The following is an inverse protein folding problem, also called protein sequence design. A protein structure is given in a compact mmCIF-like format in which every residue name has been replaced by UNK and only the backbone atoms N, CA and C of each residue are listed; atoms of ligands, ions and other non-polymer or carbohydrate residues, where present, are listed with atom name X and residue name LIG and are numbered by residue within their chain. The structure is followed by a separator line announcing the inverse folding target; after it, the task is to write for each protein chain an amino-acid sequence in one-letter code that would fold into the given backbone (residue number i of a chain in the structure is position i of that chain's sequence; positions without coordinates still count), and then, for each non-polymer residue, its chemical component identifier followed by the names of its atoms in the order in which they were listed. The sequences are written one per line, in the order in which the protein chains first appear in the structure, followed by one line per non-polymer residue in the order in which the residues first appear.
data_IF_067586372868
#
_entry.id   IF_067586372868
#
_cell.length_a   1.000
_cell.length_b   1.000
_cell.length_c   1.000
_cell.angle_alpha   90.00
_cell.angle_beta   90.00
_cell.angle_gamma   90.00
#
_symmetry.space_group_name_H-M   'P 1'
#
loop_
_entity.id
_entity.type
_entity.pdbx_description
1 polymer ?
#
# COMPACT_ATOMS: atom_id res chain seq x y z
N UNK A 1 -15.41 -14.92 9.62
CA UNK A 1 -15.84 -13.79 10.09
C UNK A 1 -15.99 -12.62 8.81
N UNK A 2 -17.01 -11.58 9.44
CA UNK A 2 -17.00 -10.13 8.62
C UNK A 2 -16.06 -9.26 8.59
N UNK A 3 -15.25 -8.67 7.78
CA UNK A 3 -14.13 -7.99 7.90
C UNK A 3 -14.63 -6.95 9.01
N UNK A 4 -13.58 -5.77 10.09
CA UNK A 4 -14.03 -4.85 10.96
C UNK A 4 -13.72 -4.01 10.29
N UNK A 5 -13.68 -3.65 9.24
CA UNK A 5 -13.71 -2.47 8.50
C UNK A 5 -13.45 -2.49 7.14
N UNK A 6 -14.63 -1.81 6.27
CA UNK A 6 -14.94 -1.77 4.81
C UNK A 6 -13.98 -0.36 4.73
N UNK A 7 -13.07 -0.32 3.49
CA UNK A 7 -12.74 1.35 3.25
C UNK A 7 -13.54 1.19 1.59
N UNK A 8 -14.50 2.44 1.62
CA UNK A 8 -14.54 2.63 0.39
C UNK A 8 -13.71 3.48 -0.26
N UNK A 9 -12.98 2.99 -1.46
CA UNK A 9 -11.48 3.82 -2.47
C UNK A 9 -13.28 4.43 -3.04
N UNK A 10 -13.10 6.18 -3.81
CA UNK A 10 -13.32 6.59 -4.79
C UNK A 10 -12.81 7.89 -5.50
N UNK A 11 -12.51 8.05 -6.85
CA UNK A 11 -12.30 9.60 -6.87
C UNK A 11 -13.67 10.31 -7.26
N UNK A 12 -13.45 11.40 -7.25
CA UNK A 12 -14.46 12.86 -7.52
C UNK A 12 -14.73 12.14 -8.92
N UNK A 13 -15.79 11.71 -9.65
CA UNK A 13 -16.29 11.59 -11.24
C UNK A 13 -16.00 13.32 -11.89
N UNK A 14 -15.04 13.17 -12.51
CA UNK A 14 -15.10 14.29 -13.49
C UNK A 14 -16.35 15.04 -13.94
N UNK A 15 -17.10 14.05 -14.65
CA UNK A 15 -18.50 13.93 -14.95
C UNK A 15 -19.49 14.86 -14.02
N UNK A 16 -18.85 15.05 -13.24
CA UNK A 16 -20.15 15.71 -12.13
C UNK A 16 -20.11 17.33 -11.90
N UNK A 17 -18.94 17.89 -12.40
CA UNK A 17 -18.85 19.23 -12.30
C UNK A 17 -18.64 19.68 -11.14
N UNK A 18 -19.32 20.79 -10.74
CA UNK A 18 -19.48 20.95 -9.34
C UNK A 18 -20.77 21.49 -9.27
N UNK A 19 -21.80 20.59 -8.62
CA UNK A 19 -22.75 20.40 -8.56
C UNK A 19 -23.39 21.88 -8.14
N UNK A 20 -24.13 22.65 -8.29
CA UNK A 20 -25.13 23.81 -8.25
C UNK A 20 -25.57 23.84 -6.53
N UNK A 21 -25.08 24.24 -6.06
CA UNK A 21 -25.90 23.73 -4.64
C UNK A 21 -25.66 22.90 -3.49
N UNK A 22 -24.21 22.43 -3.89
CA UNK A 22 -23.75 21.69 -2.94
C UNK A 22 -22.32 22.08 -2.51
N UNK A 23 -22.23 22.35 -1.20
CA UNK A 23 -20.74 22.78 -1.04
C UNK A 23 -20.04 21.29 -0.17
N UNK A 24 -18.92 21.19 -1.38
CA UNK A 24 -17.99 19.84 -0.97
C UNK A 24 -17.58 20.84 -0.29
N UNK A 25 -17.56 20.50 0.88
CA UNK A 25 -16.39 20.79 1.91
C UNK A 25 -15.26 19.45 2.05
N UNK A 26 -14.41 20.19 1.90
CA UNK A 26 -13.05 19.18 1.91
C UNK A 26 -12.92 18.56 3.25
N UNK A 27 -13.21 17.29 3.27
CA UNK A 27 -13.26 16.73 4.46
C UNK A 27 -12.08 16.67 5.11
N UNK A 28 -12.07 17.76 6.34
CA UNK A 28 -10.68 18.21 6.61
C UNK A 28 -9.56 16.69 7.47
N UNK A 29 -9.36 16.87 6.11
CA UNK A 29 -7.70 15.93 5.63
C UNK A 29 -6.98 16.82 7.01
N UNK A 30 -6.92 16.39 8.13
CA UNK A 30 -6.08 16.24 9.38
C UNK A 30 -4.88 15.38 8.78
N UNK A 31 -4.56 15.68 8.04
CA UNK A 31 -3.09 15.21 7.71
C UNK A 31 -2.66 13.54 7.78
N UNK A 32 -3.77 12.77 7.51
CA UNK A 32 -3.05 11.41 6.89
C UNK A 32 -2.97 11.02 5.40
N UNK A 33 -1.75 12.01 5.30
CA UNK A 33 -1.09 11.51 4.18
C UNK A 33 -0.76 9.67 4.01
N UNK A 34 -0.98 8.98 5.08
CA UNK A 34 -0.60 7.82 4.73
C UNK A 34 -1.74 6.80 4.86
N UNK A 35 -3.29 7.38 4.54
CA UNK A 35 -4.36 7.25 4.71
C UNK A 35 -4.27 6.38 3.07
N UNK A 36 -4.90 5.00 3.02
CA UNK A 36 -4.62 4.98 1.59
C UNK A 36 -6.20 5.61 0.17
N UNK A 37 -7.03 5.96 1.49
CA UNK A 37 -7.65 7.21 0.25
C UNK A 37 -7.04 8.24 0.02
N UNK A 38 -5.86 9.09 0.67
CA UNK A 38 -4.91 10.00 -0.04
C UNK A 38 -4.28 9.45 -0.67
N UNK A 39 -3.63 8.51 -0.84
CA UNK A 39 -2.76 7.83 -1.54
C UNK A 39 -3.30 7.95 -3.12
N UNK A 40 -4.46 7.15 -2.82
CA UNK A 40 -5.28 6.52 -4.18
C UNK A 40 -5.90 8.32 -5.02
N UNK A 41 -5.54 9.12 -4.13
CA UNK A 41 -5.58 10.48 -5.34
C UNK A 41 -4.42 10.34 -6.26
N UNK A 42 -3.40 10.54 -5.73
CA UNK A 42 -2.70 10.33 -6.74
C UNK A 42 -3.09 9.04 -8.30
N UNK A 43 -2.55 10.04 -9.57
CA UNK A 43 -3.24 9.32 -10.61
C UNK A 43 -2.15 8.04 -10.84
N UNK A 44 -1.48 7.72 -10.89
CA UNK A 44 -0.80 6.61 -10.73
C UNK A 44 -1.19 5.56 -9.81
N UNK A 45 -1.53 5.45 -8.49
CA UNK A 45 -1.76 4.78 -7.71
C UNK A 45 -3.40 4.41 -8.06
N UNK A 46 -4.14 5.39 -8.66
CA UNK A 46 -5.60 5.24 -8.74
C UNK A 46 -5.95 4.17 -10.25
N UNK A 47 -4.73 4.40 -11.15
CA UNK A 47 -5.10 3.49 -12.40
C UNK A 47 -4.59 2.40 -12.27
N UNK A 48 -3.58 1.88 -11.29
CA UNK A 48 -2.84 0.92 -11.11
C UNK A 48 -4.37 0.24 -10.08
N UNK A 49 -4.35 0.73 -8.84
CA UNK A 49 -5.63 -0.03 -8.41
C UNK A 49 -6.58 -0.43 -9.06
N UNK A 50 -7.16 0.68 -10.18
CA UNK A 50 -8.75 0.17 -10.86
C UNK A 50 -7.78 -1.09 -12.03
N UNK A 51 -6.69 -1.15 -12.89
CA UNK A 51 -6.18 -1.83 -13.04
C UNK A 51 -6.16 -3.41 -12.43
N UNK A 52 -5.73 -3.63 -11.45
CA UNK A 52 -5.35 -4.43 -10.34
C UNK A 52 -6.43 -4.55 -9.33
N UNK A 53 -7.76 -4.80 -9.87
CA UNK A 53 -8.70 -4.78 -8.64
C UNK A 53 -9.69 -6.29 -9.75
N UNK A 54 -9.98 -6.97 -8.56
CA UNK A 54 -10.72 -7.94 -8.53
C UNK A 54 -12.36 -7.57 -8.62
N UNK A 55 -13.01 -8.44 -9.28
CA UNK A 55 -14.71 -8.27 -9.18
C UNK A 55 -15.08 -9.53 -8.61
N UNK A 56 -15.65 -10.12 -7.11
CA UNK A 56 -16.22 -11.35 -6.67
C UNK A 56 -17.62 -10.88 -6.55
N UNK A 57 -18.63 -11.87 -6.88
CA UNK A 57 -19.92 -11.41 -6.34
C UNK A 57 -20.73 -10.00 -6.55
N UNK A 58 -20.26 -9.38 -7.72
CA UNK A 58 -20.41 -7.98 -7.95
C UNK A 58 -19.80 -6.78 -6.95
N UNK A 59 -18.79 -7.45 -6.36
CA UNK A 59 -18.27 -6.09 -5.61
C UNK A 59 -16.88 -6.13 -6.34
N UNK A 60 -16.43 -5.07 -6.14
CA UNK A 60 -15.27 -5.02 -6.85
C UNK A 60 -13.92 -4.50 -5.47
N UNK A 61 -12.66 -5.00 -5.28
CA UNK A 61 -11.97 -5.10 -4.44
C UNK A 61 -10.29 -4.95 -5.09
N UNK A 62 -9.42 -4.00 -3.97
CA UNK A 62 -8.06 -4.09 -4.81
C UNK A 62 -7.59 -5.39 -4.35
N UNK A 63 -6.68 -5.81 -5.59
CA UNK A 63 -5.90 -7.39 -5.51
C UNK A 63 -4.68 -7.33 -4.37
N UNK A 64 -4.13 -8.14 -4.20
CA UNK A 64 -2.91 -8.27 -3.64
C UNK A 64 -1.79 -7.42 -3.62
N UNK A 65 -1.70 -7.36 -5.25
CA UNK A 65 -0.62 -6.31 -5.87
C UNK A 65 -0.81 -4.65 -5.73
N UNK A 66 -1.81 -4.33 -5.73
CA UNK A 66 -2.90 -2.79 -5.62
C UNK A 66 -2.48 -2.72 -4.23
N UNK A 67 -2.54 -3.90 -3.31
CA UNK A 67 -2.48 -3.76 -1.92
C UNK A 67 -1.34 -3.40 -1.47
N UNK A 68 0.22 -4.47 -2.02
CA UNK A 68 1.27 -4.28 -2.12
C UNK A 68 2.00 -2.85 -2.33
N UNK A 69 1.57 -2.31 -3.33
CA UNK A 69 1.62 -0.76 -3.85
C UNK A 69 1.16 0.07 -2.83
N UNK A 70 -0.30 0.08 -2.30
CA UNK A 70 -0.48 1.00 -1.59
C UNK A 70 -0.30 1.01 -0.37
N UNK A 71 0.13 -0.22 0.59
CA UNK A 71 0.92 -0.28 1.81
C UNK A 71 2.08 0.18 2.05
N UNK A 72 2.50 -0.23 1.28
CA UNK A 72 4.38 0.29 0.82
C UNK A 72 4.21 1.59 0.76
N UNK A 73 3.86 2.24 0.19
CA UNK A 73 3.16 3.72 -0.06
C UNK A 73 2.93 4.49 1.62
N UNK A 74 1.72 3.77 1.65
CA UNK A 74 1.41 4.12 3.42
C UNK A 74 2.51 3.79 4.68
N UNK A 75 3.18 3.02 4.24
CA UNK A 75 4.32 2.31 5.22
C UNK A 75 5.38 3.71 5.35
N UNK A 76 5.93 4.19 4.02
CA UNK A 76 7.07 4.82 4.12
C UNK A 76 6.39 6.33 4.03
N UNK A 77 5.31 6.77 4.02
CA UNK A 77 5.02 8.25 4.57
C UNK A 77 4.57 8.71 6.12
N UNK A 78 4.26 7.35 6.55
CA UNK A 78 4.51 7.36 8.01
C UNK A 78 6.14 6.97 8.39
N UNK A 79 6.95 6.58 8.03
CA UNK A 79 8.09 6.66 8.56
C UNK A 79 8.55 8.12 8.26
N UNK A 80 8.14 8.59 6.87
CA UNK A 80 8.63 10.43 6.88
C UNK A 80 8.43 11.12 7.70
N UNK A 81 6.95 10.74 8.19
CA UNK A 81 6.21 11.31 9.07
C UNK A 81 6.88 11.68 10.23
N UNK A 82 7.07 10.27 10.73
CA UNK A 82 7.82 9.87 12.13
C UNK A 82 9.45 10.92 11.99
N UNK A 83 9.88 10.60 11.14
CA UNK A 83 11.29 11.61 10.87
C UNK A 83 11.12 12.89 11.03
N UNK A 84 10.09 13.46 10.44
CA UNK A 84 9.59 15.42 10.79
C UNK A 84 9.23 15.43 11.73
N UNK A 85 9.25 14.61 12.79
CA UNK A 85 8.43 15.03 13.96
C UNK A 85 7.04 15.19 14.10
N UNK A 86 6.26 14.21 13.12
CA UNK A 86 4.93 14.32 13.60
C UNK A 86 4.84 12.97 13.92
N UNK A 87 3.14 13.61 14.80
CA UNK A 87 2.78 12.50 15.87
C UNK A 87 2.41 11.43 14.79
N UNK A 88 3.11 9.97 15.00
CA UNK A 88 2.80 8.80 14.43
C UNK A 88 2.58 7.45 15.35
N UNK A 89 0.99 6.79 14.94
CA UNK A 89 1.23 5.49 15.71
C UNK A 89 2.16 4.32 15.41
N UNK A 90 3.11 4.34 15.87
CA UNK A 90 4.13 2.94 15.52
C UNK A 90 3.05 1.95 15.10
N UNK A 91 2.30 1.86 15.86
CA UNK A 91 1.44 0.75 15.37
C UNK A 91 1.23 0.59 13.77
N UNK A 92 0.66 1.83 13.43
CA UNK A 92 0.40 1.69 12.46
C UNK A 92 1.51 1.07 10.78
N UNK A 93 2.69 2.05 11.18
CA UNK A 93 3.99 1.23 10.04
C UNK A 93 3.91 -0.03 10.72
N UNK A 94 3.76 -0.70 11.73
CA UNK A 94 4.27 -1.98 11.93
C UNK A 94 3.16 -2.36 11.32
N UNK A 95 1.66 -2.64 11.05
CA UNK A 95 0.71 -3.33 10.22
C UNK A 95 0.85 -2.81 9.12
N UNK A 96 1.06 -1.69 8.13
CA UNK A 96 1.26 -1.53 6.88
C UNK A 96 2.55 -2.71 6.50
N UNK A 97 3.78 -2.38 7.41
CA UNK A 97 4.69 -3.22 7.06
C UNK A 97 4.63 -5.15 6.82
N UNK A 98 3.74 -5.58 8.10
CA UNK A 98 3.23 -6.38 7.80
C UNK A 98 2.52 -6.95 6.68
N UNK A 99 1.39 -6.23 6.00
CA UNK A 99 0.68 -6.55 5.37
C UNK A 99 1.15 -6.49 4.08
N UNK A 100 2.15 -5.76 3.68
CA UNK A 100 2.77 -5.72 2.18
C UNK A 100 3.60 -7.13 2.13
N UNK A 101 4.22 -7.72 3.22
CA UNK A 101 4.44 -9.50 3.04
C UNK A 101 3.54 -10.26 3.12
N UNK A 102 2.46 -9.88 3.67
CA UNK A 102 1.31 -10.82 4.26
C UNK A 102 0.71 -11.10 2.12
N UNK A 103 0.57 -9.83 1.70
CA UNK A 103 0.25 -10.18 0.43
C UNK A 103 0.73 -10.40 -0.75
N UNK A 104 2.38 -10.38 -0.33
CA UNK A 104 3.38 -10.50 -1.57
C UNK A 104 3.09 -12.57 -0.72
N UNK A 105 3.13 -13.04 -0.01
CA UNK A 105 3.24 -14.52 -0.07
C UNK A 105 1.94 -14.94 -0.63
N UNK A 106 0.65 -14.17 -0.69
CA UNK A 106 -0.03 -14.98 -1.82
C UNK A 106 -0.19 -14.52 -2.65
N UNK A 107 0.74 -13.56 -3.52
CA UNK A 107 0.60 -13.19 -4.74
C UNK A 107 1.05 -14.01 -5.81
N UNK A 108 1.13 -14.38 -6.96
CA UNK A 108 1.85 -15.61 -7.71
C UNK A 108 3.68 -14.41 -8.38
N UNK A 109 3.75 -15.91 -8.34
CA UNK A 109 5.63 -15.38 -8.51
C UNK A 109 5.51 -15.01 -10.15
N UNK A 110 4.95 -13.65 -10.54
CA UNK A 110 4.72 -13.31 -12.11
C UNK A 110 5.40 -11.97 -11.71
N UNK A 111 5.54 -11.04 -12.77
CA UNK A 111 6.75 -9.45 -12.90
C UNK A 111 5.13 -8.37 -13.17
N UNK A 112 4.99 -7.93 -12.26
CA UNK A 112 4.17 -6.86 -11.60
C UNK A 112 4.51 -5.37 -12.94
N UNK A 113 3.77 -5.45 -13.93
CA UNK A 113 4.45 -3.96 -14.57
C UNK A 113 3.30 -2.74 -13.89
N UNK A 114 4.31 -2.09 -13.48
CA UNK A 114 3.64 -1.29 -12.86
C UNK A 114 4.00 0.23 -13.29
N UNK A 115 3.71 1.90 -13.17
CA UNK A 115 3.70 2.56 -13.28
C UNK A 115 5.54 3.30 -12.56
N UNK A 116 6.65 3.76 -12.79
CA UNK A 116 8.23 4.04 -12.36
C UNK A 116 7.55 4.65 -11.09
N UNK A 117 6.76 5.20 -10.53
CA UNK A 117 6.79 5.41 -9.08
C UNK A 117 6.64 5.34 -8.08
N UNK A 118 5.54 3.63 -8.81
CA UNK A 118 5.28 2.60 -8.14
C UNK A 118 6.08 1.69 -7.53
N UNK A 119 7.26 1.04 -8.50
CA UNK A 119 8.30 0.68 -8.65
C UNK A 119 9.09 0.82 -7.81
N UNK A 120 9.53 2.40 -8.09
CA UNK A 120 10.45 3.05 -7.26
C UNK A 120 10.15 3.03 -5.89
N UNK A 121 8.87 3.06 -5.26
CA UNK A 121 7.70 3.17 -3.96
C UNK A 121 8.35 1.74 -3.49
N UNK A 122 7.92 0.26 -3.83
CA UNK A 122 8.43 -1.09 -3.86
C UNK A 122 9.83 -1.05 -3.53
N UNK A 123 10.69 -0.78 -4.12
CA UNK A 123 12.03 -0.76 -4.38
C UNK A 123 12.12 -0.21 -2.82
N UNK A 124 11.88 1.38 -2.41
CA UNK A 124 12.06 1.93 -1.46
C UNK A 124 11.69 1.23 -0.10
N UNK A 125 10.69 0.72 0.00
CA UNK A 125 10.13 0.19 0.93
C UNK A 125 10.99 -1.56 1.80
N UNK A 126 11.51 -2.38 0.04
CA UNK A 126 12.47 -3.06 0.45
C UNK A 126 13.90 -2.59 1.02
N UNK A 127 14.25 -1.73 0.46
CA UNK A 127 15.51 -1.00 1.15
C UNK A 127 15.07 -0.60 2.72
N UNK A 128 13.97 0.06 2.78
CA UNK A 128 13.85 0.70 4.14
C UNK A 128 13.60 -0.64 5.62
N UNK A 129 13.12 -1.86 5.02
CA UNK A 129 13.06 -2.76 5.80
C UNK A 129 14.48 -3.47 6.02
N UNK A 130 15.24 -3.56 4.79
CA UNK A 130 16.18 -3.95 4.83
C UNK A 130 17.49 -3.45 5.81
N UNK A 131 17.33 -2.14 6.03
CA UNK A 131 18.09 -1.27 6.81
C UNK A 131 18.22 -1.38 8.11
N UNK A 132 17.04 -1.80 8.63
CA UNK A 132 16.60 -2.46 9.89
C UNK A 132 16.65 -3.77 9.93
N UNK A 133 17.35 -4.88 9.24
CA UNK A 133 16.98 -6.11 9.48
C UNK A 133 17.12 -6.74 10.88
N UNK A 134 17.79 -6.67 11.24
CA UNK A 134 18.78 -7.08 12.20
C UNK A 134 17.65 -6.79 13.40
N UNK A 135 17.12 -6.05 13.45
CA UNK A 135 15.77 -5.68 14.38
C UNK A 135 14.93 -6.05 14.36
N UNK A 136 14.09 -6.25 13.20
CA UNK A 136 12.63 -6.59 12.17
C UNK A 136 12.65 -7.83 11.78
N UNK A 137 13.76 -8.50 11.78
CA UNK A 137 14.15 -10.20 11.12
C UNK A 137 12.35 -11.22 12.09
N UNK A 138 13.09 -10.99 13.54
CA UNK A 138 12.30 -11.80 14.30
C UNK A 138 11.22 -11.21 14.67
N UNK A 139 10.63 -10.06 15.28
CA UNK A 139 9.34 -9.64 15.23
C UNK A 139 8.47 -9.94 13.82
N UNK A 140 9.41 -9.50 12.46
CA UNK A 140 8.32 -9.76 11.18
C UNK A 140 7.74 -11.22 11.25
N UNK A 141 8.46 -12.54 11.50
CA UNK A 141 8.88 -13.62 11.22
C UNK A 141 7.65 -13.46 12.42
N UNK A 142 8.12 -14.01 13.99
CA UNK A 142 6.70 -13.74 14.40
C UNK A 142 5.37 -13.30 14.62
N UNK A 143 5.12 -11.80 13.65
CA UNK A 143 3.97 -11.56 13.66
C UNK A 143 3.39 -12.10 12.14
N UNK A 144 4.38 -12.87 11.26
CA UNK A 144 3.52 -13.73 10.19
C UNK A 144 3.26 -15.07 10.27
N UNK A 145 3.61 -15.70 11.28
CA UNK A 145 4.11 -16.94 12.40
C UNK A 145 5.21 -17.92 11.38
N UNK A 146 5.67 -16.93 10.80
CA UNK A 146 6.80 -17.92 9.74
C UNK A 146 8.19 -17.91 10.21
N UNK A 147 9.03 -18.85 9.82
CA UNK A 147 10.85 -18.42 9.50
C UNK A 147 10.95 -16.84 9.14
N UNK A 148 12.14 -16.78 9.92
CA UNK A 148 12.96 -15.58 9.29
C UNK A 148 13.38 -15.99 8.27
N UNK A 149 14.10 -17.09 7.61
CA UNK A 149 14.15 -17.32 6.15
C UNK A 149 13.21 -16.87 5.16
N UNK A 150 12.13 -17.53 5.41
CA UNK A 150 10.58 -17.49 4.65
C UNK A 150 10.76 -15.46 4.26
N UNK A 151 10.41 -15.17 5.52
CA UNK A 151 10.12 -13.51 5.40
C UNK A 151 11.41 -12.78 4.89
N UNK A 152 12.69 -13.25 4.50
CA UNK A 152 13.90 -12.75 4.19
C UNK A 152 13.38 -13.20 2.44
N UNK A 153 13.14 -14.28 1.88
CA UNK A 153 12.51 -14.86 0.54
C UNK A 153 11.48 -13.97 0.18
N UNK A 154 10.52 -13.59 1.09
CA UNK A 154 9.92 -12.68 0.12
C UNK A 154 10.18 -11.09 -0.47
N UNK A 155 11.05 -10.78 1.01
CA UNK A 155 11.86 -9.07 0.73
C UNK A 155 12.42 -9.68 -0.70
N UNK A 156 12.91 -10.73 -1.03
CA UNK A 156 13.88 -11.26 -1.97
C UNK A 156 12.86 -11.12 -3.87
N UNK A 157 11.76 -11.49 -3.44
CA UNK A 157 10.73 -11.42 -4.09
C UNK A 157 10.67 -10.46 -4.61
N UNK A 158 9.87 -9.62 -3.59
CA UNK A 158 9.61 -8.22 -3.88
C UNK A 158 10.29 -7.79 -4.50
N UNK A 159 11.79 -7.30 -4.13
CA UNK A 159 12.58 -6.33 -4.82
C UNK A 159 12.74 -6.72 -6.68
N UNK A 160 12.46 -7.57 -7.38
CA UNK A 160 12.15 -7.77 -8.38
C UNK A 160 10.95 -7.88 -9.25
N UNK A 161 9.74 -7.97 -8.10
CA UNK A 161 8.54 -8.15 -8.88
C UNK A 161 7.76 -7.80 -9.35
N UNK A 162 7.74 -5.96 -8.94
CA UNK A 162 7.34 -4.87 -9.66
C UNK A 162 7.99 -4.30 -10.87
N UNK A 163 8.15 -4.01 -11.75
CA UNK A 163 8.65 -3.98 -13.46
C UNK A 163 8.26 -2.85 -13.78
N UNK A 164 8.78 -1.59 -14.23
CA UNK A 164 8.36 -0.82 -14.88
C UNK A 164 7.27 -1.10 -16.04
N UNK A 165 6.15 -0.08 -16.49
CA UNK A 165 5.53 -0.55 -17.64
C UNK A 165 6.28 -0.30 -18.97
N UNK A 166 6.47 -0.87 -19.85
CA UNK A 166 7.01 -0.54 -21.17
C UNK A 166 6.28 0.73 -21.71
N UNK A 167 6.84 1.45 -22.41
CA UNK A 167 5.82 2.78 -23.02
C UNK A 167 5.35 2.59 -24.03
#
# INVERSE_FOLDING_TARGET
GYPAMIELLSRHPDILGTPKGLTIEPLPMEADASSLSAIIMDDDYYHFTIAHSILTDGIRHASPEALVALKARAYLNLQQDKAAGRHVNSKDIKKHRSDVLKNVAIMENAPVAAPDAIVACVRSFVASVRSEWEALAEPLAKSLGQEVSFVEGLLEVLDGLFIAEEP
#
